data_IF_267307533101
#
_entry.id   IF_267307533101
#
_cell.length_a   1.000
_cell.length_b   1.000
_cell.length_c   1.000
_cell.angle_alpha   90.00
_cell.angle_beta   90.00
_cell.angle_gamma   90.00
#
_symmetry.space_group_name_H-M   'P 1'
#
loop_
_entity.id
_entity.type
_entity.pdbx_description
1 polymer ?
#
# COMPACT_ATOMS: atom_id res chain seq x y z
N UNK A 1 -3.14 22.32 -3.45
CA UNK A 1 -3.46 21.39 -1.97
C UNK A 1 -3.70 20.34 -2.92
N UNK A 2 -2.78 19.26 -2.59
CA UNK A 2 -2.94 17.86 -3.09
C UNK A 2 -4.08 16.96 -2.53
N UNK A 3 -5.28 17.32 -2.54
CA UNK A 3 -6.49 17.06 -1.46
C UNK A 3 -6.45 15.23 -2.45
N UNK A 4 -5.92 14.60 -1.31
CA UNK A 4 -6.56 13.18 -1.24
C UNK A 4 -8.08 12.82 -1.27
N UNK A 5 -8.68 13.04 -2.58
CA UNK A 5 -9.97 12.67 -2.63
C UNK A 5 -10.97 11.28 -1.75
N UNK A 6 -11.71 11.45 -1.09
CA UNK A 6 -12.15 10.33 -0.77
C UNK A 6 -12.68 9.04 -1.67
N UNK A 7 -12.13 8.17 -1.09
CA UNK A 7 -12.22 6.98 -2.14
C UNK A 7 -11.48 5.38 -2.26
N UNK A 8 -11.45 4.76 -2.86
CA UNK A 8 -11.20 3.19 -2.93
C UNK A 8 -9.72 3.83 -3.80
N UNK A 9 -8.49 3.51 -3.73
CA UNK A 9 -7.20 3.67 -4.40
C UNK A 9 -7.14 1.77 -4.03
N UNK A 10 -6.91 1.26 -5.88
CA UNK A 10 -6.30 -0.09 -5.58
C UNK A 10 -5.00 0.39 -6.46
N UNK A 11 -3.80 -0.47 -5.78
CA UNK A 11 -2.76 -0.47 -6.51
C UNK A 11 -1.96 -1.85 -6.52
N UNK A 12 -1.29 -2.25 -7.18
CA UNK A 12 -0.37 -3.74 -7.23
C UNK A 12 0.89 -3.10 -8.06
N UNK A 13 1.55 -4.41 -7.13
CA UNK A 13 2.96 -4.02 -7.24
C UNK A 13 3.47 -6.24 -7.51
N UNK A 14 4.02 -6.49 -9.08
CA UNK A 14 4.22 -7.55 -9.20
C UNK A 14 5.79 -7.66 -9.21
N UNK A 15 6.95 -8.29 -8.76
CA UNK A 15 8.13 -8.29 -8.71
C UNK A 15 8.34 -9.97 -9.24
N UNK A 16 9.56 -10.04 -9.88
CA UNK A 16 10.33 -11.48 -10.06
C UNK A 16 9.26 -12.61 -9.25
N UNK A 17 9.43 -12.22 -7.56
CA UNK A 17 9.84 -13.27 -6.48
C UNK A 17 8.86 -13.14 -5.72
N UNK A 18 8.01 -12.22 -6.10
CA UNK A 18 6.76 -11.53 -4.71
C UNK A 18 5.77 -10.94 -5.49
N UNK A 19 4.74 -10.61 -5.81
CA UNK A 19 3.62 -9.92 -5.59
C UNK A 19 2.86 -9.29 -4.75
N UNK A 20 1.54 -8.10 -4.65
CA UNK A 20 1.04 -7.91 -3.61
C UNK A 20 -0.14 -6.94 -4.25
N UNK A 21 -1.09 -7.10 -3.94
CA UNK A 21 -2.07 -6.27 -4.51
C UNK A 21 -3.31 -5.78 -3.37
N UNK A 22 -3.31 -4.40 -3.14
CA UNK A 22 -3.67 -3.82 -2.30
C UNK A 22 -5.02 -2.83 -2.73
N UNK A 23 -5.79 -2.83 -1.86
CA UNK A 23 -6.99 -1.55 -1.63
C UNK A 23 -6.51 -0.57 -0.73
N UNK A 24 -6.53 0.77 -1.19
CA UNK A 24 -6.87 1.46 0.26
C UNK A 24 -7.89 2.26 -0.04
N UNK A 25 -8.27 2.22 1.36
CA UNK A 25 -9.64 3.28 1.39
C UNK A 25 -9.38 4.90 2.05
N UNK A 26 -9.56 5.77 1.55
CA UNK A 26 -9.37 7.32 1.81
C UNK A 26 -10.43 7.71 2.29
N UNK A 27 -10.48 8.35 3.78
CA UNK A 27 -12.13 8.89 3.59
C UNK A 27 -11.18 10.14 4.87
N UNK A 28 -12.13 11.60 4.20
CA UNK A 28 -11.89 12.70 5.04
C UNK A 28 -10.36 12.88 4.69
N UNK A 29 -9.65 13.03 3.00
CA UNK A 29 -8.02 13.00 2.98
C UNK A 29 -7.42 12.47 3.86
N UNK A 30 -7.45 11.11 4.39
CA UNK A 30 -7.09 10.19 5.33
C UNK A 30 -7.04 8.79 4.79
N UNK A 31 -5.71 8.04 5.08
CA UNK A 31 -6.16 6.41 4.73
C UNK A 31 -6.99 5.74 6.41
N UNK A 32 -7.69 5.38 5.28
CA UNK A 32 -8.84 4.79 6.50
C UNK A 32 -8.65 2.95 6.79
N UNK A 33 -8.24 2.48 5.71
CA UNK A 33 -8.01 1.10 5.75
C UNK A 33 -7.38 0.92 4.73
N UNK A 34 -6.61 -0.18 4.87
CA UNK A 34 -5.36 -1.05 3.70
C UNK A 34 -6.07 -2.22 3.95
N UNK A 35 -6.75 -2.96 2.61
CA UNK A 35 -6.66 -4.24 2.48
C UNK A 35 -5.88 -4.83 1.74
N UNK A 36 -5.60 -5.87 1.96
CA UNK A 36 -4.45 -6.83 0.94
C UNK A 36 -5.27 -7.56 0.44
N UNK A 37 -5.57 -7.41 -1.66
CA UNK A 37 -6.46 -8.49 -2.04
C UNK A 37 -5.36 -9.91 -2.65
N UNK A 38 -4.41 -9.61 -2.56
CA UNK A 38 -3.30 -10.80 -3.01
C UNK A 38 -2.11 -10.15 -2.36
N UNK A 39 -2.08 -11.73 -2.33
CA UNK A 39 0.35 -11.59 -1.40
C UNK A 39 0.47 -13.12 -1.92
N UNK A 40 1.09 -12.62 -2.91
CA UNK A 40 1.93 -13.96 -3.31
C UNK A 40 3.40 -13.72 -2.83
N UNK A 41 3.81 -14.42 -1.33
CA UNK A 41 4.77 -14.86 -1.17
C UNK A 41 5.67 -16.36 -0.88
N UNK A 42 6.84 -16.92 -1.55
CA UNK A 42 6.81 -17.97 -1.54
C UNK A 42 7.60 -18.57 -0.22
N UNK A 43 7.88 -18.21 0.71
CA UNK A 43 8.69 -18.26 1.74
C UNK A 43 8.81 -17.50 3.29
N UNK A 44 7.90 -15.97 3.07
CA UNK A 44 8.30 -15.23 4.06
C UNK A 44 6.71 -15.01 5.27
N UNK A 45 7.50 -14.23 5.77
CA UNK A 45 6.24 -14.04 7.06
C UNK A 45 5.12 -13.30 6.50
N UNK A 46 3.98 -13.15 6.58
CA UNK A 46 2.97 -12.24 6.28
C UNK A 46 3.92 -10.58 7.28
N UNK A 47 3.69 -9.79 5.56
CA UNK A 47 3.94 -9.07 6.43
C UNK A 47 2.43 -7.87 5.93
N UNK A 48 1.54 -8.44 6.42
CA UNK A 48 0.10 -7.48 6.86
C UNK A 48 0.11 -6.88 7.92
N UNK A 49 0.79 -7.07 8.99
CA UNK A 49 1.02 -5.62 10.14
C UNK A 49 1.60 -4.30 9.66
N UNK A 50 2.31 -4.58 8.51
CA UNK A 50 2.20 -3.02 7.97
C UNK A 50 1.80 -1.84 7.61
N UNK A 51 0.44 -2.52 7.02
CA UNK A 51 -0.35 -1.92 6.65
C UNK A 51 -0.73 -0.89 7.74
N UNK A 52 -1.29 -1.40 8.94
CA UNK A 52 -1.74 -1.04 10.41
C UNK A 52 -0.60 0.14 11.04
N UNK A 53 0.51 -0.07 10.19
CA UNK A 53 1.19 1.18 10.60
C UNK A 53 1.32 2.23 9.89
N UNK A 54 1.23 1.80 8.40
CA UNK A 54 0.96 2.83 7.50
C UNK A 54 -0.53 3.43 8.19
N UNK A 55 -1.54 2.90 8.47
CA UNK A 55 -2.68 3.59 8.80
C UNK A 55 -2.51 4.29 9.66
N UNK A 56 -1.52 3.66 10.73
CA UNK A 56 -1.48 4.71 12.01
C UNK A 56 -0.34 5.85 12.04
N UNK A 57 0.88 5.77 11.26
CA UNK A 57 1.37 6.68 10.68
C UNK A 57 0.84 8.02 10.06
N UNK A 58 0.06 7.27 8.92
CA UNK A 58 -0.45 7.98 8.15
C UNK A 58 0.76 8.00 6.58
N UNK A 59 1.80 7.39 6.73
CA UNK A 59 2.68 7.61 5.71
C UNK A 59 3.52 6.13 5.60
N UNK A 60 3.65 5.90 3.77
CA UNK A 60 4.27 4.85 3.47
C UNK A 60 5.78 4.69 4.11
N UNK A 61 6.46 5.26 4.32
CA UNK A 61 7.78 5.41 4.85
C UNK A 61 7.91 4.97 6.66
N UNK A 62 7.50 3.80 6.09
CA UNK A 62 7.57 3.09 7.84
C UNK A 62 8.15 1.77 7.43
N UNK A 63 8.81 1.33 8.83
CA UNK A 63 9.88 0.34 8.69
C UNK A 63 9.62 -1.19 8.56
N UNK A 64 9.98 -1.95 7.55
CA UNK A 64 10.08 -3.20 7.06
C UNK A 64 10.14 -3.95 8.01
N UNK A 65 8.89 -5.12 7.91
CA UNK A 65 8.94 -5.92 9.38
C UNK A 65 10.68 -7.19 8.62
N UNK A 66 11.05 -7.89 10.29
CA UNK A 66 12.32 -8.43 9.91
C UNK A 66 11.66 -9.85 9.75
N UNK A 67 12.46 -10.34 8.91
CA UNK A 67 12.31 -11.17 8.41
C UNK A 67 10.84 -11.70 6.91
N UNK A 68 10.55 -10.47 6.58
CA UNK A 68 9.64 -10.37 5.35
C UNK A 68 9.64 -8.73 4.76
N UNK A 69 11.17 -8.84 4.56
CA UNK A 69 11.62 -7.16 3.82
C UNK A 69 11.04 -7.26 2.67
N UNK A 70 11.02 -8.28 1.97
CA UNK A 70 10.85 -8.16 0.26
C UNK A 70 8.76 -8.01 0.40
N UNK A 71 8.56 -8.97 0.67
CA UNK A 71 6.75 -8.58 1.28
C UNK A 71 6.64 -7.15 1.50
N UNK A 72 7.19 -6.78 2.92
CA UNK A 72 7.58 -5.33 3.27
C UNK A 72 7.14 -3.70 2.13
N UNK A 73 8.60 -4.44 1.37
CA UNK A 73 9.23 -3.61 0.14
C UNK A 73 7.46 -3.63 -0.55
N UNK A 74 7.23 -4.77 -1.01
CA UNK A 74 6.35 -5.20 -2.29
C UNK A 74 4.64 -4.30 -1.75
N UNK A 75 4.40 -4.41 -0.81
CA UNK A 75 2.98 -3.92 -0.25
C UNK A 75 3.04 -2.43 0.17
N UNK A 76 4.43 -1.95 0.27
CA UNK A 76 4.70 -0.80 0.59
C UNK A 76 4.68 0.35 -0.50
N UNK A 77 5.34 -0.58 -1.72
CA UNK A 77 5.05 -0.34 -3.30
C UNK A 77 3.50 -0.16 -3.72
N UNK A 78 3.13 -1.82 -3.50
CA UNK A 78 1.58 -1.36 -4.32
C UNK A 78 0.64 0.04 -3.78
N UNK A 79 1.01 -0.07 -2.27
CA UNK A 79 -0.09 1.44 -1.65
C UNK A 79 0.33 2.65 -2.21
N UNK A 80 1.98 2.51 -2.32
CA UNK A 80 2.50 4.12 -3.14
C UNK A 80 1.95 4.04 -4.21
N UNK A 81 1.64 3.05 -5.51
CA UNK A 81 0.99 3.09 -6.53
C UNK A 81 -0.48 3.43 -6.53
N UNK A 82 -0.84 2.80 -5.22
CA UNK A 82 -2.38 3.08 -5.37
C UNK A 82 -2.77 4.67 -4.99
N UNK A 83 -1.83 5.18 -4.46
CA UNK A 83 -1.84 6.38 -3.74
C UNK A 83 -1.54 7.59 -4.86
N UNK A 84 -0.24 6.81 -5.66
CA UNK A 84 0.40 7.70 -6.49
C UNK A 84 -0.35 7.87 -8.15
N UNK A 85 -1.02 6.92 -8.59
CA UNK A 85 -2.58 6.73 -9.28
C UNK A 85 -3.17 7.90 -9.59
N UNK A 86 -3.44 8.01 -8.62
CA UNK A 86 -4.65 9.18 -8.24
C UNK A 86 -3.84 10.26 -8.65
N UNK A 87 -2.90 10.82 -8.28
CA UNK A 87 -2.44 11.95 -8.44
C UNK A 87 -2.16 12.70 -9.57
N UNK A 88 -1.98 11.44 -10.48
CA UNK A 88 -1.82 11.98 -11.99
C UNK A 88 -3.07 12.13 -12.68
N UNK A 89 -4.58 11.66 -11.76
CA UNK A 89 -5.86 12.16 -12.44
C UNK A 89 -6.38 13.44 -12.45
N UNK A 90 -5.42 14.50 -12.14
CA UNK A 90 -5.80 15.69 -11.92
C UNK A 90 -5.15 16.41 -12.33
N UNK A 91 -4.76 16.45 -13.54
CA UNK A 91 -4.13 17.45 -14.92
C UNK A 91 -4.74 17.21 -16.14
N UNK A 92 -5.51 17.28 -16.41
CA UNK A 92 -6.04 17.89 -18.28
C UNK A 92 -7.42 18.57 -18.08
#
# INVERSE_FOLDING_TARGET
MSTLKDGVYKGSFDAILVAADVTVTVEGSKIKSIKIEKHRNEKGKSAEAITDRVIAEQSIEVDTISGATNSSKVILKAIENALTQNSKKDNK
#
